data_IF_694221057140
#
_entry.id   IF_694221057140
#
_cell.length_a   1.000
_cell.length_b   1.000
_cell.length_c   1.000
_cell.angle_alpha   90.00
_cell.angle_beta   90.00
_cell.angle_gamma   90.00
#
_symmetry.space_group_name_H-M   'P 1'
#
loop_
_entity.id
_entity.type
_entity.pdbx_description
1 polymer ?
#
# COMPACT_ATOMS: atom_id res chain seq x y z
N UNK A 1 48.03 53.56 -52.52
CA UNK A 1 48.63 54.49 -51.81
C UNK A 1 47.61 54.06 -50.61
N UNK A 2 48.17 53.93 -49.01
CA UNK A 2 47.97 54.10 -47.43
C UNK A 2 47.41 53.01 -47.58
N UNK A 3 47.76 51.89 -46.76
CA UNK A 3 47.32 50.84 -45.78
C UNK A 3 47.47 51.39 -44.31
N UNK A 4 46.76 51.98 -43.71
CA UNK A 4 46.97 52.27 -42.08
C UNK A 4 45.70 52.26 -41.96
N UNK A 5 45.49 51.28 -40.65
CA UNK A 5 45.23 51.19 -38.89
C UNK A 5 43.80 51.81 -38.76
N UNK A 6 42.67 51.30 -37.31
CA UNK A 6 43.05 50.48 -36.32
C UNK A 6 41.82 51.04 -35.31
N UNK A 7 41.62 49.98 -34.83
CA UNK A 7 41.19 49.24 -33.52
C UNK A 7 39.28 50.01 -33.32
N UNK A 8 38.32 48.58 -32.93
CA UNK A 8 37.27 49.28 -31.91
C UNK A 8 36.37 48.91 -31.52
N UNK A 9 36.39 47.56 -30.88
CA UNK A 9 35.68 46.95 -29.62
C UNK A 9 34.16 47.32 -29.98
N UNK A 10 33.61 45.50 -30.25
CA UNK A 10 32.29 45.41 -28.97
C UNK A 10 32.06 43.80 -28.91
N UNK A 11 32.10 43.71 -27.31
CA UNK A 11 31.62 42.50 -27.12
C UNK A 11 30.50 41.99 -27.29
N UNK A 12 30.40 40.25 -27.25
CA UNK A 12 29.51 39.15 -26.78
C UNK A 12 30.70 38.23 -26.83
N UNK A 13 30.64 37.90 -25.19
CA UNK A 13 30.41 36.32 -24.80
C UNK A 13 29.22 35.84 -24.63
N UNK A 14 29.42 34.52 -25.75
CA UNK A 14 28.79 33.52 -25.75
C UNK A 14 29.00 32.54 -24.44
N UNK A 15 28.51 32.77 -23.34
CA UNK A 15 28.74 31.56 -22.35
C UNK A 15 27.86 30.51 -22.61
N UNK A 16 27.98 29.35 -23.30
CA UNK A 16 27.57 28.17 -22.88
C UNK A 16 27.00 28.07 -21.78
N UNK A 17 25.81 28.30 -21.19
CA UNK A 17 25.25 27.28 -20.11
C UNK A 17 24.90 26.31 -20.17
N UNK A 18 25.32 25.25 -20.07
CA UNK A 18 25.39 24.27 -19.76
C UNK A 18 23.57 24.03 -19.14
N UNK A 19 22.85 23.59 -20.00
CA UNK A 19 21.40 23.47 -19.22
C UNK A 19 21.33 22.69 -18.64
N UNK A 20 21.49 22.38 -17.30
CA UNK A 20 21.23 21.62 -16.10
C UNK A 20 20.24 20.55 -16.43
N UNK A 21 20.01 19.71 -17.04
CA UNK A 21 18.62 18.87 -17.41
C UNK A 21 17.98 18.40 -15.46
N UNK A 22 17.46 19.53 -15.70
CA UNK A 22 16.69 19.39 -14.11
C UNK A 22 15.25 18.35 -14.83
N UNK A 23 15.51 16.98 -14.25
CA UNK A 23 14.81 15.72 -14.91
C UNK A 23 13.36 16.67 -13.51
N UNK A 24 12.43 16.59 -14.73
CA UNK A 24 10.86 16.72 -14.02
C UNK A 24 10.51 15.63 -12.56
N UNK A 25 10.79 16.12 -11.65
CA UNK A 25 10.55 15.51 -10.77
C UNK A 25 8.85 15.40 -10.53
N UNK A 26 8.83 13.77 -10.73
CA UNK A 26 7.67 13.28 -10.71
C UNK A 26 6.76 13.21 -9.56
N UNK A 27 5.82 12.54 -9.34
CA UNK A 27 5.29 13.17 -7.68
C UNK A 27 5.68 11.60 -7.54
N UNK A 28 6.73 12.28 -6.56
CA UNK A 28 7.61 11.31 -5.67
C UNK A 28 6.71 9.98 -5.16
N UNK A 29 6.92 8.77 -5.75
CA UNK A 29 6.61 7.43 -5.94
C UNK A 29 6.99 7.36 -4.36
N UNK A 30 5.60 7.39 -3.22
CA UNK A 30 5.98 7.32 -1.81
C UNK A 30 7.09 6.01 -1.32
N UNK A 31 7.90 6.16 -0.96
CA UNK A 31 8.92 5.18 -0.60
C UNK A 31 8.26 4.55 0.68
N UNK A 32 7.47 2.91 -0.01
CA UNK A 32 6.55 2.32 0.83
C UNK A 32 7.21 0.92 0.78
N UNK A 33 8.50 0.61 0.51
CA UNK A 33 9.52 -0.79 0.62
C UNK A 33 9.28 -0.64 2.07
N UNK A 34 9.20 -2.27 2.37
CA UNK A 34 9.01 -3.13 3.33
C UNK A 34 10.61 -3.11 4.33
N UNK A 35 10.79 -2.14 5.68
CA UNK A 35 12.04 -2.31 6.15
C UNK A 35 12.21 -0.78 6.29
N UNK A 36 11.92 0.04 5.10
CA UNK A 36 12.17 1.43 5.43
C UNK A 36 11.48 2.34 6.58
N UNK A 37 9.93 1.86 6.83
CA UNK A 37 9.41 2.53 8.17
C UNK A 37 9.77 1.82 9.29
N UNK A 38 10.38 1.06 9.52
CA UNK A 38 11.17 0.00 10.46
C UNK A 38 12.74 1.07 10.99
N UNK A 39 13.88 1.09 9.57
CA UNK A 39 14.87 2.12 9.71
C UNK A 39 14.34 3.41 10.55
N UNK A 40 13.38 4.02 9.56
CA UNK A 40 12.71 5.78 10.32
C UNK A 40 12.37 5.39 11.53
N UNK A 41 12.26 4.78 12.23
CA UNK A 41 11.28 4.38 13.91
C UNK A 41 12.44 4.26 14.42
N UNK A 42 13.64 3.19 13.97
CA UNK A 42 15.05 2.85 14.94
C UNK A 42 15.96 3.75 14.80
N UNK A 43 15.38 4.62 13.75
CA UNK A 43 16.32 5.96 13.65
C UNK A 43 15.99 7.69 14.65
N UNK A 44 14.80 7.14 15.26
CA UNK A 44 14.39 8.03 16.69
C UNK A 44 15.24 7.37 17.42
N UNK A 45 15.08 6.37 17.66
CA UNK A 45 15.81 5.50 19.08
C UNK A 45 16.98 5.84 18.77
N UNK A 46 17.85 6.44 20.15
CA UNK A 46 18.90 6.57 20.20
C UNK A 46 19.87 5.32 20.10
N UNK A 47 20.44 4.76 19.20
CA UNK A 47 21.30 3.36 19.26
C UNK A 47 22.29 3.92 19.67
N UNK A 48 23.34 2.85 20.23
CA UNK A 48 24.46 2.69 19.92
C UNK A 48 25.15 2.44 18.60
N UNK A 49 26.45 2.47 18.61
CA UNK A 49 27.27 1.85 16.99
C UNK A 49 27.43 0.51 17.17
N UNK A 50 27.09 0.20 18.04
CA UNK A 50 27.31 -1.22 18.05
C UNK A 50 25.60 -2.06 17.68
N UNK A 51 24.74 -1.52 18.38
CA UNK A 51 23.14 -1.73 17.75
C UNK A 51 23.15 -1.57 16.45
N UNK A 52 23.67 -0.39 16.29
CA UNK A 52 23.40 0.56 14.99
C UNK A 52 24.13 -0.81 13.73
N UNK A 53 25.12 -1.58 14.25
CA UNK A 53 26.01 -2.34 13.37
C UNK A 53 25.33 -3.87 13.09
N UNK A 54 24.66 -4.01 14.39
CA UNK A 54 23.74 -5.42 14.25
C UNK A 54 22.73 -5.21 13.59
N UNK A 55 21.79 -3.94 13.36
CA UNK A 55 21.26 -3.80 12.80
C UNK A 55 21.04 -4.11 11.05
N UNK A 56 22.34 -3.42 10.95
CA UNK A 56 22.63 -3.10 9.78
C UNK A 56 23.03 -5.01 9.15
N UNK A 57 23.69 -5.52 9.94
CA UNK A 57 24.15 -6.72 9.36
C UNK A 57 22.63 -7.66 9.58
N UNK A 58 21.81 -7.59 10.17
CA UNK A 58 20.61 -7.79 10.18
C UNK A 58 19.64 -7.81 8.93
N UNK A 59 19.58 -6.69 8.55
CA UNK A 59 19.36 -5.43 7.56
C UNK A 59 19.52 -6.39 6.12
N UNK A 60 20.96 -6.70 6.09
CA UNK A 60 22.12 -7.14 4.61
C UNK A 60 21.41 -8.70 4.32
N UNK A 61 21.60 -9.24 5.85
CA UNK A 61 21.59 -10.58 5.49
C UNK A 61 19.77 -11.20 4.95
N UNK A 62 18.88 -10.07 5.73
CA UNK A 62 17.64 -10.42 4.78
C UNK A 62 17.36 -10.08 3.48
N UNK A 63 17.97 -8.95 3.26
CA UNK A 63 17.80 -8.76 1.77
C UNK A 63 18.77 -9.40 0.85
N UNK A 64 19.95 -10.47 1.46
CA UNK A 64 20.61 -11.30 0.35
C UNK A 64 19.62 -12.57 0.64
N UNK A 65 18.65 -12.87 1.40
CA UNK A 65 18.26 -13.78 1.46
C UNK A 65 16.72 -14.34 1.35
N UNK A 66 16.26 -13.26 1.23
CA UNK A 66 14.96 -12.45 0.62
C UNK A 66 14.94 -11.81 -0.45
N UNK A 67 14.68 -12.04 -1.61
CA UNK A 67 14.79 -11.68 -2.88
C UNK A 67 13.77 -10.65 -2.60
N UNK A 68 14.03 -9.36 -3.15
CA UNK A 68 12.89 -8.33 -2.87
C UNK A 68 12.05 -8.48 -4.39
N UNK A 69 11.00 -8.91 -3.48
CA UNK A 69 9.52 -9.38 -4.21
C UNK A 69 9.50 -8.62 -5.72
N UNK A 70 9.85 -8.57 -7.00
CA UNK A 70 9.88 -8.34 -7.83
C UNK A 70 8.53 -7.11 -8.04
N UNK A 71 8.37 -6.32 -8.33
CA UNK A 71 7.47 -5.74 -8.42
C UNK A 71 6.87 -6.34 -9.09
N UNK A 72 5.86 -7.65 -9.24
CA UNK A 72 5.64 -8.45 -9.78
C UNK A 72 4.54 -8.34 -10.05
N UNK A 73 4.12 -7.84 -11.38
CA UNK A 73 3.26 -6.75 -12.17
C UNK A 73 1.74 -8.29 -12.39
N UNK A 74 2.00 -9.38 -11.89
CA UNK A 74 1.02 -10.11 -11.83
C UNK A 74 0.79 -9.57 -10.19
N UNK A 75 -0.55 -9.11 -10.12
CA UNK A 75 -1.60 -9.25 -9.34
C UNK A 75 -1.58 -11.04 -9.72
N UNK A 76 -1.69 -12.00 -8.33
CA UNK A 76 -1.51 -13.76 -8.89
C UNK A 76 -3.14 -13.83 -9.37
N UNK A 77 -3.36 -13.58 -10.27
CA UNK A 77 -4.70 -14.40 -11.16
C UNK A 77 -5.32 -13.42 -11.24
N UNK A 78 -5.79 -12.17 -12.04
CA UNK A 78 -7.01 -11.46 -12.05
C UNK A 78 -7.79 -12.67 -12.18
N UNK A 79 -8.57 -13.49 -11.52
CA UNK A 79 -9.80 -14.09 -11.62
C UNK A 79 -10.63 -13.21 -12.66
N UNK A 80 -11.37 -13.57 -14.00
CA UNK A 80 -12.40 -13.16 -14.77
C UNK A 80 -13.81 -12.78 -13.51
N UNK A 81 -13.67 -11.79 -13.06
CA UNK A 81 -14.35 -11.09 -11.90
C UNK A 81 -15.69 -11.40 -12.35
N UNK A 82 -15.82 -11.60 -13.96
CA UNK A 82 -17.63 -11.60 -13.85
C UNK A 82 -17.91 -13.57 -14.18
N UNK A 83 -16.59 -14.11 -13.86
CA UNK A 83 -16.92 -15.86 -14.14
C UNK A 83 -16.53 -16.95 -12.98
N UNK A 84 -16.29 -16.34 -12.04
CA UNK A 84 -15.62 -17.19 -10.94
C UNK A 84 -16.47 -17.64 -9.62
N UNK A 85 -16.73 -19.04 -10.00
CA UNK A 85 -17.69 -19.85 -8.65
C UNK A 85 -17.01 -19.90 -7.39
N UNK A 86 -17.60 -19.42 -5.99
CA UNK A 86 -17.08 -19.22 -5.03
C UNK A 86 -16.21 -20.13 -4.50
N UNK A 87 -16.43 -21.25 -4.80
CA UNK A 87 -15.57 -22.24 -4.47
C UNK A 87 -14.41 -22.13 -5.00
N UNK A 88 -13.97 -21.48 -6.50
CA UNK A 88 -12.76 -21.09 -7.21
C UNK A 88 -11.98 -19.70 -5.86
N UNK A 89 -12.99 -18.94 -5.99
CA UNK A 89 -12.81 -17.72 -5.32
C UNK A 89 -12.14 -18.51 -3.68
N UNK A 90 -13.29 -19.09 -3.17
CA UNK A 90 -12.30 -19.35 -1.81
C UNK A 90 -10.74 -20.31 -2.32
N UNK A 91 -10.53 -21.37 -3.12
CA UNK A 91 -9.09 -21.37 -2.62
C UNK A 91 -8.28 -20.75 -3.47
N UNK A 92 -8.42 -19.39 -4.10
CA UNK A 92 -7.25 -18.17 -4.62
C UNK A 92 -7.46 -17.61 -3.33
N UNK A 93 -8.08 -17.34 -3.16
CA UNK A 93 -8.02 -16.31 -1.39
C UNK A 93 -7.34 -17.13 -0.74
N UNK A 94 -7.35 -18.44 -0.04
CA UNK A 94 -6.61 -19.03 1.13
C UNK A 94 -5.52 -19.19 0.11
N UNK A 95 -5.14 -19.48 -0.68
CA UNK A 95 -3.75 -19.83 -1.17
C UNK A 95 -2.79 -18.47 -1.19
N UNK A 96 -3.85 -17.37 -1.71
CA UNK A 96 -2.90 -16.09 -1.04
C UNK A 96 -2.52 -15.33 0.13
N UNK A 97 -3.87 -16.29 1.08
CA UNK A 97 -3.49 -15.72 2.21
C UNK A 97 -1.95 -16.42 3.11
N UNK A 98 -1.85 -18.18 2.55
CA UNK A 98 -0.80 -18.30 2.70
C UNK A 98 0.33 -17.90 2.48
N UNK A 99 0.35 -17.75 1.45
CA UNK A 99 2.07 -16.89 0.49
C UNK A 99 1.76 -15.63 1.29
N UNK A 100 1.02 -14.99 1.41
CA UNK A 100 0.83 -13.64 2.55
C UNK A 100 1.90 -13.62 3.71
N UNK A 101 0.91 -14.65 4.56
CA UNK A 101 1.55 -14.88 5.85
C UNK A 101 2.86 -15.50 5.99
N UNK A 102 3.59 -16.38 4.70
CA UNK A 102 5.08 -16.48 4.94
C UNK A 102 5.99 -15.64 5.06
N UNK A 103 5.50 -14.57 3.61
CA UNK A 103 5.93 -13.58 3.30
C UNK A 103 5.81 -12.49 4.49
N UNK A 104 4.90 -12.06 5.29
CA UNK A 104 5.05 -11.59 6.38
C UNK A 104 5.72 -12.20 7.54
N UNK A 105 6.06 -13.68 7.78
CA UNK A 105 7.04 -14.07 8.40
C UNK A 105 8.13 -13.86 8.77
N UNK A 106 8.84 -13.95 7.77
CA UNK A 106 10.40 -13.53 7.56
C UNK A 106 10.39 -11.80 7.90
N UNK A 107 9.32 -10.74 7.47
CA UNK A 107 9.42 -9.74 7.60
C UNK A 107 9.12 -9.36 9.33
N UNK A 108 8.46 -10.24 10.22
CA UNK A 108 8.35 -10.11 11.63
C UNK A 108 9.32 -10.78 12.05
N UNK A 109 9.79 -11.96 11.17
CA UNK A 109 11.16 -12.50 12.04
C UNK A 109 12.34 -11.39 12.51
N UNK A 110 12.64 -10.76 11.23
CA UNK A 110 13.53 -9.46 11.28
C UNK A 110 13.58 -8.56 12.17
N UNK A 111 12.09 -8.32 12.71
CA UNK A 111 11.72 -7.44 13.41
C UNK A 111 11.22 -7.30 15.32
N UNK A 112 11.05 -8.84 14.95
CA UNK A 112 11.54 -9.50 16.53
C UNK A 112 13.03 -9.80 16.92
N UNK A 113 13.88 -9.43 15.99
CA UNK A 113 15.39 -9.71 16.31
C UNK A 113 16.49 -8.10 16.47
N UNK A 114 15.63 -7.50 15.81
CA UNK A 114 15.76 -6.19 15.35
C UNK A 114 15.25 -5.56 17.44
N UNK A 115 14.03 -6.27 17.43
CA UNK A 115 13.10 -5.41 18.56
C UNK A 115 14.47 -5.97 20.20
N UNK A 116 14.54 -7.54 19.84
CA UNK A 116 15.34 -7.84 20.95
C UNK A 116 16.72 -7.54 21.33
N UNK A 117 17.53 -6.70 20.55
CA UNK A 117 18.69 -5.93 20.43
C UNK A 117 18.35 -4.95 21.12
N UNK A 118 17.06 -4.07 21.05
CA UNK A 118 16.77 -2.87 21.59
C UNK A 118 16.80 -2.88 23.67
N UNK A 119 17.30 -1.70 23.95
CA UNK A 119 16.69 -1.74 25.59
C UNK A 119 15.82 -1.44 26.02
N UNK A 120 15.17 -1.99 27.13
CA UNK A 120 14.04 -1.68 28.01
C UNK A 120 13.36 -0.04 27.71
N UNK A 121 14.63 0.54 27.94
CA UNK A 121 14.16 2.32 27.60
C UNK A 121 13.49 2.19 26.47
N UNK A 122 14.62 1.85 24.74
CA UNK A 122 14.08 1.94 23.46
C UNK A 122 12.70 1.13 23.29
N UNK A 123 12.34 0.05 24.21
CA UNK A 123 11.18 -0.45 23.60
C UNK A 123 10.06 0.38 24.45
N UNK A 124 10.43 1.01 25.16
CA UNK A 124 9.33 1.78 25.87
C UNK A 124 9.02 2.99 25.20
N UNK A 125 10.05 3.84 24.20
CA UNK A 125 10.08 4.73 23.51
C UNK A 125 9.20 4.39 22.09
N UNK A 126 9.36 2.86 22.08
CA UNK A 126 8.91 2.30 20.51
C UNK A 126 7.16 2.81 21.19
N UNK A 127 6.28 1.63 22.33
CA UNK A 127 5.45 1.91 22.39
C UNK A 127 4.88 3.23 22.91
N UNK A 128 5.68 4.27 23.54
CA UNK A 128 5.32 5.52 23.31
C UNK A 128 4.73 6.41 21.96
N UNK A 129 5.97 6.06 21.03
CA UNK A 129 5.47 6.46 19.25
C UNK A 129 4.27 5.96 18.81
N UNK A 130 3.92 4.65 19.13
CA UNK A 130 2.86 4.65 18.36
C UNK A 130 1.32 4.70 19.08
N UNK A 131 1.69 5.02 20.33
CA UNK A 131 0.33 5.24 21.32
C UNK A 131 0.14 7.00 20.92
N UNK A 132 1.23 7.45 20.50
CA UNK A 132 1.23 9.10 19.68
C UNK A 132 0.79 8.83 18.36
N UNK A 133 0.88 7.84 17.53
CA UNK A 133 0.67 7.55 16.13
C UNK A 133 -0.97 7.09 15.97
N UNK A 134 -1.63 6.29 17.00
CA UNK A 134 -2.69 6.17 17.08
C UNK A 134 -4.00 6.86 17.85
N UNK A 135 -3.66 7.57 18.82
CA UNK A 135 -3.98 8.82 19.35
C UNK A 135 -4.46 9.88 17.93
N UNK A 136 -3.06 9.87 17.56
CA UNK A 136 -3.25 11.14 16.18
C UNK A 136 -4.27 10.07 14.81
N UNK A 137 -4.32 8.70 14.90
CA UNK A 137 -5.13 8.05 13.95
C UNK A 137 -6.72 8.60 14.32
N UNK A 138 -6.86 8.27 15.70
CA UNK A 138 -8.01 8.40 16.11
C UNK A 138 -8.69 9.68 16.32
N UNK A 139 -8.01 10.76 16.46
CA UNK A 139 -7.95 12.06 16.13
C UNK A 139 -8.06 12.06 14.57
N UNK A 140 -7.92 11.98 13.54
CA UNK A 140 -7.90 11.91 12.85
C UNK A 140 -9.26 11.52 11.85
N UNK A 141 -9.18 10.22 12.01
CA UNK A 141 -10.58 9.00 12.11
C UNK A 141 -12.14 9.33 12.99
N UNK A 142 -11.51 10.42 14.57
CA UNK A 142 -12.85 10.86 14.89
C UNK A 142 -13.34 12.08 14.49
N UNK A 143 -12.65 13.22 13.80
CA UNK A 143 -12.84 14.08 12.66
C UNK A 143 -13.91 13.38 11.39
N UNK A 144 -13.85 11.91 11.05
CA UNK A 144 -14.64 11.60 10.41
C UNK A 144 -15.54 10.07 10.27
N UNK A 145 -15.35 10.08 11.79
CA UNK A 145 -16.42 9.30 12.29
C UNK A 145 -17.85 10.14 12.39
N UNK A 146 -17.72 11.31 12.70
CA UNK A 146 -18.72 12.71 12.02
C UNK A 146 -18.89 12.84 10.92
N UNK A 147 -18.98 12.10 10.23
CA UNK A 147 -19.37 12.10 8.64
C UNK A 147 -21.23 11.83 8.91
N UNK A 148 -21.82 11.86 9.72
CA UNK A 148 -23.16 12.12 9.92
C UNK A 148 -23.25 13.65 9.88
N UNK A 149 -22.30 14.68 10.33
CA UNK A 149 -22.66 15.95 10.10
C UNK A 149 -21.30 16.20 8.93
N UNK A 150 -20.70 15.96 8.50
CA UNK A 150 -19.96 15.84 7.01
C UNK A 150 -21.23 16.34 6.03
N UNK A 151 -22.35 15.14 6.19
CA UNK A 151 -23.23 15.63 5.14
C UNK A 151 -23.94 17.21 5.20
N UNK A 152 -23.97 17.51 6.73
CA UNK A 152 -24.49 18.88 6.39
C UNK A 152 -23.73 20.13 6.36
N UNK A 153 -22.62 19.91 5.63
CA UNK A 153 -21.87 21.16 5.05
C UNK A 153 -21.81 21.33 3.87
N UNK A 154 -22.71 20.91 2.90
CA UNK A 154 -22.84 21.51 1.90
C UNK A 154 -22.27 21.07 -0.09
N UNK A 155 -20.87 20.14 0.58
CA UNK A 155 -20.17 19.10 -0.32
C UNK A 155 -21.32 17.87 -0.67
N UNK A 156 -21.65 17.62 -1.69
CA UNK A 156 -22.30 16.43 -2.02
C UNK A 156 -21.41 15.40 -1.28
N UNK A 157 -21.66 13.93 -0.78
CA UNK A 157 -20.89 12.94 -0.83
C UNK A 157 -19.78 12.38 -2.19
N UNK A 158 -18.70 12.94 -1.98
CA UNK A 158 -18.05 12.26 -3.03
C UNK A 158 -18.21 10.91 -3.03
N UNK A 159 -19.25 10.82 -4.16
CA UNK A 159 -19.67 9.11 -4.17
C UNK A 159 -18.64 8.52 -4.54
N UNK A 160 -18.95 6.80 -4.20
CA UNK A 160 -17.39 5.62 -4.33
C UNK A 160 -16.66 6.55 -5.85
N UNK A 161 -15.70 6.54 -5.44
CA UNK A 161 -14.68 7.08 -6.51
C UNK A 161 -14.88 5.43 -7.06
N UNK A 162 -15.84 5.46 -8.02
CA UNK A 162 -16.51 4.54 -8.93
C UNK A 162 -14.94 3.79 -9.82
N UNK A 163 -15.02 2.60 -10.03
CA UNK A 163 -13.57 2.27 -11.14
C UNK A 163 -14.38 2.88 -12.32
N UNK A 164 -15.32 3.17 -12.62
CA UNK A 164 -15.50 3.54 -13.71
C UNK A 164 -15.85 5.17 -13.83
N UNK A 165 -15.58 5.85 -13.50
CA UNK A 165 -15.47 7.41 -13.07
C UNK A 165 -15.33 8.06 -14.66
N UNK A 166 -14.99 7.26 -16.08
CA UNK A 166 -14.58 7.70 -17.17
C UNK A 166 -15.89 6.85 -18.15
N UNK A 167 -16.52 5.73 -17.25
CA UNK A 167 -17.39 5.40 -18.51
C UNK A 167 -19.05 6.98 -18.05
N UNK A 168 -19.03 6.57 -19.09
CA UNK A 168 -21.32 7.11 -19.35
C UNK A 168 -21.89 6.09 -18.81
N UNK A 169 -22.10 6.27 -17.05
CA UNK A 169 -23.61 5.43 -16.67
C UNK A 169 -24.66 6.27 -16.61
N UNK A 170 -25.76 5.36 -17.22
CA UNK A 170 -27.24 5.39 -16.89
C UNK A 170 -27.27 6.01 -15.59
N UNK A 171 -28.36 6.77 -15.21
CA UNK A 171 -29.10 7.08 -13.76
C UNK A 171 -29.30 5.55 -13.09
N UNK A 172 -30.29 4.88 -13.79
CA UNK A 172 -30.42 3.63 -13.36
C UNK A 172 -29.21 2.83 -12.68
N UNK A 173 -27.92 2.70 -13.47
CA UNK A 173 -26.79 2.47 -13.41
C UNK A 173 -25.87 2.84 -12.17
N UNK A 174 -26.21 4.44 -12.10
CA UNK A 174 -25.62 4.60 -10.71
C UNK A 174 -26.21 4.79 -9.37
N UNK A 175 -27.40 4.81 -9.57
CA UNK A 175 -28.40 4.36 -8.28
C UNK A 175 -28.15 3.51 -8.09
N UNK A 176 -28.16 2.06 -8.70
CA UNK A 176 -27.64 0.85 -8.71
C UNK A 176 -26.69 0.45 -7.88
N UNK A 177 -25.39 1.11 -8.01
CA UNK A 177 -24.04 1.49 -7.48
C UNK A 177 -24.19 2.02 -6.35
N UNK A 178 -24.84 3.27 -6.23
CA UNK A 178 -25.12 3.81 -4.48
C UNK A 178 -25.80 3.02 -3.96
N UNK A 179 -26.66 1.75 -4.59
CA UNK A 179 -27.27 1.09 -3.41
C UNK A 179 -26.05 -0.19 -2.71
N UNK A 180 -26.07 -0.82 -3.88
CA UNK A 180 -24.66 -1.78 -3.31
C UNK A 180 -23.67 -1.36 -3.01
N UNK A 181 -22.87 -0.11 -2.80
CA UNK A 181 -22.23 0.49 -2.21
C UNK A 181 -22.58 0.98 -0.64
N UNK A 182 -23.66 1.21 -0.79
CA UNK A 182 -24.12 1.57 0.44
C UNK A 182 -24.59 0.41 1.51
N UNK A 183 -24.83 -1.22 1.00
CA UNK A 183 -24.86 -1.91 1.47
C UNK A 183 -23.80 -2.72 2.06
N UNK A 184 -22.70 -2.42 1.24
CA UNK A 184 -21.14 -2.89 1.68
C UNK A 184 -20.48 -2.21 2.52
N UNK A 185 -21.06 -0.86 2.77
CA UNK A 185 -19.99 -0.10 3.48
C UNK A 185 -20.17 -0.59 4.63
N UNK A 186 -21.04 -0.68 5.74
CA UNK A 186 -20.56 -1.80 7.19
C UNK A 186 -20.04 -3.08 6.85
N UNK A 187 -19.86 -3.92 6.00
CA UNK A 187 -18.86 -5.03 5.78
C UNK A 187 -17.95 -4.45 6.06
N UNK A 188 -17.32 -3.56 4.52
CA UNK A 188 -15.83 -3.17 4.38
C UNK A 188 -15.67 -2.37 5.94
N UNK A 189 -16.40 -1.80 6.76
CA UNK A 189 -16.14 -1.26 7.93
C UNK A 189 -15.57 -2.54 8.87
N UNK A 190 -16.22 -3.30 8.96
CA UNK A 190 -15.94 -4.49 9.80
C UNK A 190 -14.44 -5.25 9.12
N UNK A 191 -14.57 -5.39 8.40
CA UNK A 191 -13.51 -5.90 7.32
C UNK A 191 -11.86 -5.25 7.96
N UNK A 192 -11.94 -3.90 7.89
CA UNK A 192 -10.89 -2.65 8.57
C UNK A 192 -10.35 -2.93 9.60
N UNK A 193 -11.97 -3.43 11.01
CA UNK A 193 -11.40 -3.31 12.18
C UNK A 193 -10.78 -4.94 12.30
N UNK A 194 -11.46 -5.41 11.44
CA UNK A 194 -10.67 -7.16 11.75
C UNK A 194 -8.60 -7.26 11.27
N UNK A 195 -8.78 -6.28 10.07
CA UNK A 195 -7.29 -6.30 9.33
C UNK A 195 -6.79 -5.45 10.70
N UNK A 196 -7.39 -4.29 11.30
CA UNK A 196 -6.32 -3.54 12.55
C UNK A 196 -6.19 -4.18 13.90
N UNK A 197 -7.21 -4.93 13.77
CA UNK A 197 -7.19 -5.93 15.06
C UNK A 197 -6.16 -7.08 14.59
N UNK A 198 -5.95 -8.01 12.96
CA UNK A 198 -4.60 -8.49 12.80
C UNK A 198 -3.28 -8.05 13.30
N UNK A 199 -3.19 -6.81 12.26
CA UNK A 199 -1.77 -5.84 12.44
C UNK A 199 -1.63 -5.73 13.92
N UNK A 200 -2.24 -5.92 14.87
CA UNK A 200 -1.91 -5.10 16.52
C UNK A 200 -1.39 -6.57 17.10
N UNK A 201 -2.21 -7.60 16.87
CA UNK A 201 -2.24 -9.12 17.06
C UNK A 201 -0.24 -9.23 16.73
N UNK A 202 -0.10 -9.17 15.67
CA UNK A 202 1.00 -9.33 14.80
C UNK A 202 2.19 -8.77 15.90
N UNK A 203 1.90 -7.65 15.73
CA UNK A 203 3.04 -6.39 16.71
C UNK A 203 2.92 -6.49 18.29
N UNK A 204 2.30 -7.22 18.94
CA UNK A 204 1.93 -7.52 20.25
C UNK A 204 3.22 -9.18 20.08
N UNK A 205 3.23 -9.78 19.47
CA UNK A 205 3.50 -11.10 18.84
C UNK A 205 5.30 -10.83 18.39
N UNK A 206 5.63 -10.32 17.92
CA UNK A 206 6.94 -9.83 17.38
C UNK A 206 7.27 -9.37 18.45
N UNK A 207 6.59 -8.68 19.43
CA UNK A 207 7.49 -7.71 20.83
C UNK A 207 7.05 -8.38 21.75
N UNK A 208 6.63 -10.07 21.83
CA UNK A 208 6.54 -10.55 23.37
C UNK A 208 7.33 -11.40 23.97
N UNK A 209 8.65 -11.11 23.05
CA UNK A 209 10.29 -11.46 23.08
C UNK A 209 9.61 -13.62 22.79
N UNK A 210 8.67 -14.11 22.57
CA UNK A 210 8.91 -15.37 22.42
C UNK A 210 8.03 -15.64 20.36
N UNK A 211 8.44 -14.53 20.38
CA UNK A 211 8.12 -14.86 18.71
C UNK A 211 8.56 -16.13 17.67
N UNK A 212 8.01 -17.01 17.49
CA UNK A 212 8.02 -17.83 16.47
C UNK A 212 7.69 -18.38 15.61
N UNK A 213 7.83 -19.79 14.54
CA UNK A 213 7.15 -19.86 13.84
C UNK A 213 5.69 -20.03 13.83
N UNK A 214 5.40 -21.52 14.61
CA UNK A 214 4.43 -21.68 15.89
C UNK A 214 3.41 -20.60 16.46
N UNK A 215 3.96 -19.91 16.71
CA UNK A 215 2.95 -18.94 17.34
C UNK A 215 2.39 -17.86 16.58
N UNK A 216 3.36 -17.60 15.11
CA UNK A 216 2.72 -17.05 13.76
C UNK A 216 1.62 -17.86 13.16
N UNK A 217 1.96 -19.21 13.13
CA UNK A 217 0.88 -20.09 12.34
C UNK A 217 -0.59 -20.29 13.25
N UNK A 218 -0.04 -20.40 14.67
CA UNK A 218 -1.20 -20.17 15.49
C UNK A 218 -2.26 -19.07 15.29
N UNK A 219 -0.93 -18.02 15.16
CA UNK A 219 -2.30 -16.39 15.14
C UNK A 219 -3.12 -16.64 13.62
N UNK A 220 -2.58 -16.85 12.78
CA UNK A 220 -2.88 -16.42 11.60
C UNK A 220 -4.16 -17.68 11.14
N UNK A 221 -4.12 -18.98 11.97
CA UNK A 221 -5.37 -19.68 12.11
C UNK A 221 -6.63 -19.34 12.73
N UNK A 222 -5.92 -18.64 13.80
CA UNK A 222 -7.12 -17.75 14.60
C UNK A 222 -8.15 -16.74 13.53
N UNK A 223 -7.32 -16.35 12.85
CA UNK A 223 -7.85 -14.99 12.03
C UNK A 223 -8.20 -15.69 10.30
N UNK A 224 -8.10 -16.75 10.21
CA UNK A 224 -8.08 -17.46 8.71
C UNK A 224 -9.91 -17.28 8.12
N UNK A 225 -10.14 -17.82 8.76
CA UNK A 225 -11.74 -17.79 8.24
C UNK A 225 -12.04 -16.45 7.88
N UNK A 226 -12.10 -15.44 9.08
CA UNK A 226 -12.26 -13.85 8.74
C UNK A 226 -11.96 -13.27 7.52
N UNK A 227 -10.28 -13.59 7.71
CA UNK A 227 -9.49 -13.39 6.46
C UNK A 227 -10.10 -13.75 4.89
N UNK A 228 -10.44 -15.14 4.98
CA UNK A 228 -11.27 -15.56 3.38
C UNK A 228 -12.81 -15.24 3.61
N UNK A 229 -13.56 -15.10 4.60
CA UNK A 229 -14.48 -14.73 4.19
C UNK A 229 -14.66 -13.17 3.77
N UNK A 230 -13.97 -12.04 4.49
CA UNK A 230 -13.75 -10.98 4.36
C UNK A 230 -13.22 -10.62 2.59
N UNK A 231 -12.03 -11.60 2.29
CA UNK A 231 -11.94 -11.55 0.75
C UNK A 231 -12.42 -12.06 -0.36
N UNK A 232 -13.74 -13.08 -0.16
CA UNK A 232 -15.09 -13.90 -0.41
C UNK A 232 -15.63 -12.37 -0.61
N UNK A 233 -16.22 -11.82 0.22
CA UNK A 233 -17.20 -10.73 0.37
C UNK A 233 -16.67 -9.50 -0.59
N UNK A 234 -15.80 -9.35 -0.46
CA UNK A 234 -14.94 -7.98 -1.59
C UNK A 234 -14.95 -8.58 -2.76
N UNK A 235 -14.45 -9.70 -3.25
CA UNK A 235 -14.86 -10.38 -3.86
C UNK A 235 -15.92 -10.07 -4.64
N UNK A 236 -16.90 -10.83 -4.45
CA UNK A 236 -18.62 -10.75 -4.90
C UNK A 236 -19.13 -9.34 -4.60
N UNK A 237 -18.66 -8.55 -3.75
CA UNK A 237 -19.09 -7.02 -4.01
C UNK A 237 -18.28 -6.50 -5.41
N UNK A 238 -17.39 -6.75 -5.40
CA UNK A 238 -16.68 -6.49 -7.13
C UNK A 238 -17.20 -7.15 -8.23
N UNK A 239 -17.93 -8.34 -8.37
CA UNK A 239 -18.62 -8.88 -9.30
C UNK A 239 -20.19 -8.76 -9.62
N UNK A 240 -20.59 -8.14 -8.66
CA UNK A 240 -22.08 -7.22 -8.61
C UNK A 240 -21.99 -6.28 -9.10
N UNK A 241 -20.86 -5.15 -8.46
CA UNK A 241 -20.13 -4.23 -9.08
C UNK A 241 -20.25 -3.99 -10.93
N UNK A 242 -19.26 -4.94 -11.14
CA UNK A 242 -19.51 -5.19 -12.34
C UNK A 242 -20.50 -5.14 -13.12
N UNK A 243 -21.29 -6.20 -12.86
CA UNK A 243 -22.77 -6.72 -13.60
C UNK A 243 -23.41 -6.01 -13.99
N UNK A 244 -23.42 -4.37 -13.45
CA UNK A 244 -24.03 -3.65 -13.36
C UNK A 244 -23.62 -2.75 -14.69
N UNK A 245 -22.71 -3.39 -14.92
CA UNK A 245 -22.40 -2.86 -16.65
C UNK A 245 -23.02 -3.22 -17.65
N UNK A 246 -23.28 -2.20 -18.71
CA UNK A 246 -23.31 -3.29 -20.18
C UNK A 246 -22.07 -3.79 -20.58
N UNK A 247 -22.76 -4.89 -21.27
CA UNK A 247 -21.39 -5.59 -22.24
C UNK A 247 -20.09 -5.01 -22.57
N UNK A 248 -20.37 -3.76 -23.24
CA UNK A 248 -19.91 -2.91 -23.85
C UNK A 248 -19.06 -2.07 -22.79
N UNK A 249 -19.57 -1.67 -21.84
CA UNK A 249 -18.88 -1.19 -20.41
C UNK A 249 -18.09 -1.84 -19.97
N UNK A 250 -18.20 -2.91 -19.86
CA UNK A 250 -17.54 -4.25 -19.18
C UNK A 250 -16.39 -4.60 -20.13
N UNK A 251 -16.29 -4.79 -21.28
CA UNK A 251 -15.02 -4.89 -22.49
C UNK A 251 -14.36 -3.57 -22.06
N UNK A 252 -14.25 -2.20 -21.77
CA UNK A 252 -14.08 -0.88 -22.10
C UNK A 252 -12.92 -1.16 -20.99
N UNK A 253 -13.97 -1.37 -19.53
CA UNK A 253 -12.96 -1.45 -18.54
C UNK A 253 -11.74 -2.73 -18.33
N UNK A 254 -12.31 -3.54 -18.81
CA UNK A 254 -11.23 -4.96 -19.13
C UNK A 254 -9.76 -4.56 -20.42
N UNK A 255 -10.26 -3.79 -20.74
CA UNK A 255 -9.05 -3.19 -22.17
C UNK A 255 -8.43 -1.78 -21.18
N UNK A 256 -9.04 -1.09 -20.33
CA UNK A 256 -8.33 -0.29 -19.80
C UNK A 256 -7.39 -0.69 -19.02
N UNK A 257 -7.75 -1.98 -18.43
CA UNK A 257 -7.47 -2.61 -17.01
C UNK A 257 -5.77 -3.35 -17.56
N UNK A 258 -5.98 -3.78 -19.03
CA UNK A 258 -4.54 -4.66 -19.48
C UNK A 258 -4.06 -3.62 -20.23
N UNK A 259 -4.17 -2.46 -20.28
CA UNK A 259 -3.38 -1.26 -20.62
C UNK A 259 -2.61 -0.70 -19.91
N UNK A 260 -3.06 -0.26 -18.38
CA UNK A 260 -2.74 -0.10 -17.32
C UNK A 260 -1.37 -1.59 -16.38
N UNK A 261 -2.26 -2.28 -16.53
CA UNK A 261 -1.01 -3.53 -16.55
C UNK A 261 0.11 -3.74 -17.92
N UNK A 262 -0.48 -3.52 -18.71
CA UNK A 262 0.55 -3.32 -19.96
C UNK A 262 1.73 -2.50 -19.66
N UNK A 263 1.36 -0.95 -19.42
CA UNK A 263 2.26 0.03 -18.68
C UNK A 263 3.07 -0.59 -17.27
N UNK A 264 2.40 -0.96 -17.09
CA UNK A 264 3.16 -1.39 -15.10
C UNK A 264 4.17 -1.82 -15.96
N UNK A 265 4.04 -3.27 -16.25
CA UNK A 265 5.04 -4.30 -16.69
C UNK A 265 6.39 -3.30 -17.20
N UNK A 266 5.80 -2.83 -18.38
CA UNK A 266 7.16 -1.79 -19.03
C UNK A 266 7.92 -0.51 -18.14
N UNK A 267 7.34 -0.54 -17.04
CA UNK A 267 7.96 0.06 -15.94
C UNK A 267 8.36 -0.72 -15.16
N UNK A 268 8.30 -1.87 -14.65
CA UNK A 268 8.65 -2.41 -13.76
C UNK A 268 10.05 -3.46 -14.41
N UNK A 269 10.53 -3.29 -15.01
CA UNK A 269 11.60 -4.65 -16.33
C UNK A 269 12.76 -3.54 -16.21
N UNK A 270 12.96 -2.16 -15.25
CA UNK A 270 13.67 -1.43 -15.03
C UNK A 270 14.25 -0.80 -13.70
#
# INVERSE_FOLDING_TARGET
MKSILIAGLLATTFSLAHSANAAPQGPKMRDHAPGMEMIKTLSRLSLSSEQMDEVKKLVTAFKANHERPDASSEHPDKPDLATLSESEIRSLVETRILKQQSRHFAIAELRSEIYNLLSASQRNMLTEFEAKREAKREVAHGGKRNTVRSAMRGQPPRGPRLPFKELQLTDEQLVSLETLNATFRETRFQHKVTMDALRNAEQALVRSGNFSESAWDALYAEYKDDLVNAAIENMTHKQATFAVLTDAQQAEVLEKRENVDALRRLFSDN
#
